data_IF_992088081441
#
_entry.id   IF_992088081441
#
_cell.length_a   1.000
_cell.length_b   1.000
_cell.length_c   1.000
_cell.angle_alpha   90.00
_cell.angle_beta   90.00
_cell.angle_gamma   90.00
#
_symmetry.space_group_name_H-M   'P 1'
#
loop_
_entity.id
_entity.type
_entity.pdbx_description
1 polymer ?
#
# COMPACT_ATOMS: atom_id res chain seq x y z
N UNK A 1 -14.98 29.87 -3.70
CA UNK A 1 -14.45 28.96 -4.45
C UNK A 1 -13.17 28.88 -3.51
N UNK A 2 -13.17 27.90 -2.88
CA UNK A 2 -12.00 27.90 -2.30
C UNK A 2 -10.59 27.47 -2.76
N UNK A 3 -9.44 27.74 -3.31
CA UNK A 3 -8.46 27.29 -4.08
C UNK A 3 -7.60 27.23 -2.98
N UNK A 4 -7.00 26.66 -1.98
CA UNK A 4 -5.76 26.09 -0.54
C UNK A 4 -5.96 24.74 -1.02
N UNK A 5 -6.43 23.52 -1.70
CA UNK A 5 -6.00 22.84 -1.56
C UNK A 5 -4.71 21.95 -1.92
N UNK A 6 -3.68 21.43 -1.21
CA UNK A 6 -2.08 20.92 -0.98
C UNK A 6 -2.23 19.73 -2.30
N UNK A 7 -3.10 19.31 -2.96
CA UNK A 7 -3.45 18.27 -3.90
C UNK A 7 -3.93 18.71 -5.34
N UNK A 8 -3.60 18.76 -6.36
CA UNK A 8 -4.57 19.28 -7.42
C UNK A 8 -5.22 18.07 -7.86
N UNK A 9 -6.23 18.42 -8.77
CA UNK A 9 -7.00 17.12 -9.50
C UNK A 9 -6.38 16.53 -10.65
N UNK A 10 -6.01 15.07 -11.06
CA UNK A 10 -5.84 14.91 -12.45
C UNK A 10 -6.53 15.76 -13.35
N UNK A 11 -6.08 15.45 -14.42
CA UNK A 11 -6.73 16.07 -15.66
C UNK A 11 -7.83 15.48 -16.02
N UNK A 12 -7.83 13.96 -15.84
CA UNK A 12 -9.16 12.90 -16.79
C UNK A 12 -8.98 12.01 -15.22
N UNK A 13 -10.73 11.17 -15.55
CA UNK A 13 -10.69 10.22 -14.49
C UNK A 13 -11.59 8.91 -15.76
N UNK A 14 -11.80 7.63 -15.12
CA UNK A 14 -12.43 6.91 -15.47
C UNK A 14 -12.86 6.02 -14.35
N UNK A 15 -13.91 5.72 -14.65
CA UNK A 15 -14.51 4.55 -13.94
C UNK A 15 -13.84 3.41 -13.33
N UNK A 16 -13.36 3.13 -11.84
CA UNK A 16 -12.77 2.26 -11.21
C UNK A 16 -12.95 1.17 -11.24
N UNK A 17 -14.72 0.67 -11.40
CA UNK A 17 -15.28 -0.80 -11.72
C UNK A 17 -15.70 -1.41 -10.03
N UNK A 18 -15.44 -0.76 -9.03
CA UNK A 18 -15.05 -0.97 -7.90
C UNK A 18 -16.47 0.33 -6.92
N UNK A 19 -17.53 -0.74 -6.69
CA UNK A 19 -18.27 0.65 -5.73
C UNK A 19 -17.84 1.44 -5.16
N UNK A 20 -16.96 0.97 -3.91
CA UNK A 20 -16.56 1.98 -2.78
C UNK A 20 -15.72 2.85 -3.75
N UNK A 21 -14.96 2.90 -4.86
CA UNK A 21 -13.94 3.68 -5.12
C UNK A 21 -14.22 4.65 -6.01
N UNK A 22 -15.13 4.21 -6.46
CA UNK A 22 -16.12 5.39 -8.09
C UNK A 22 -15.22 5.59 -9.33
N UNK A 23 -14.33 6.24 -8.98
CA UNK A 23 -13.20 6.69 -10.08
C UNK A 23 -12.16 6.66 -9.80
N UNK A 24 -11.39 6.64 -10.99
CA UNK A 24 -9.52 6.92 -10.56
C UNK A 24 -8.73 7.75 -11.83
N UNK A 25 -7.94 8.65 -11.84
CA UNK A 25 -6.91 9.09 -13.03
C UNK A 25 -7.05 7.86 -13.99
N UNK A 26 -7.42 8.56 -15.02
CA UNK A 26 -7.43 8.11 -16.38
C UNK A 26 -6.13 6.90 -16.81
N UNK A 27 -5.22 7.40 -16.72
CA UNK A 27 -3.67 6.90 -16.78
C UNK A 27 -3.31 5.97 -15.13
N UNK A 28 -4.36 5.67 -14.55
CA UNK A 28 -3.95 4.45 -13.72
C UNK A 28 -4.29 3.03 -14.47
N UNK A 29 -3.36 1.68 -14.58
CA UNK A 29 -4.00 0.71 -14.47
C UNK A 29 -4.22 0.36 -13.43
N UNK A 30 -4.98 -0.68 -13.45
CA UNK A 30 -6.58 -1.26 -12.61
C UNK A 30 -6.36 -2.94 -12.44
N UNK A 31 -5.56 -3.85 -11.54
CA UNK A 31 -5.63 -4.98 -11.17
C UNK A 31 -5.27 -5.79 -10.12
N UNK A 32 -5.39 -6.88 -9.54
CA UNK A 32 -4.60 -7.84 -9.08
C UNK A 32 -3.18 -7.63 -8.55
N UNK A 33 -3.16 -7.03 -7.05
CA UNK A 33 -2.07 -6.05 -6.65
C UNK A 33 -0.42 -7.49 -6.71
N UNK A 34 -0.68 -8.63 -7.09
CA UNK A 34 -0.07 -9.56 -7.42
C UNK A 34 0.99 -9.54 -8.67
N UNK A 35 0.11 -9.02 -9.40
CA UNK A 35 0.79 -8.85 -10.95
C UNK A 35 1.53 -7.46 -11.00
N UNK A 36 1.53 -6.61 -10.09
CA UNK A 36 2.45 -5.38 -9.85
C UNK A 36 3.79 -5.38 -8.54
N UNK A 37 3.63 -6.98 -7.94
CA UNK A 37 5.05 -7.12 -7.26
C UNK A 37 5.59 -8.05 -7.90
N UNK A 38 7.58 -7.65 -7.43
CA UNK A 38 7.99 -8.79 -8.47
C UNK A 38 8.02 -9.75 -7.01
N UNK A 39 7.53 -9.78 -6.03
CA UNK A 39 7.55 -10.92 -5.30
C UNK A 39 6.10 -10.84 -4.34
N UNK A 40 6.06 -12.28 -4.06
CA UNK A 40 4.85 -12.57 -3.02
C UNK A 40 4.95 -12.21 -1.94
N UNK A 41 3.87 -11.78 -1.20
CA UNK A 41 3.89 -11.52 0.24
C UNK A 41 4.46 -12.65 1.08
N UNK A 42 5.43 -12.41 1.71
CA UNK A 42 6.52 -13.58 2.79
C UNK A 42 5.57 -13.78 3.52
N UNK A 43 4.96 -15.28 4.61
CA UNK A 43 4.66 -14.74 5.80
C UNK A 43 5.86 -14.47 6.82
N UNK A 44 5.56 -13.77 7.74
CA UNK A 44 6.96 -13.12 8.67
C UNK A 44 7.40 -14.87 9.40
N UNK A 45 8.48 -14.06 9.99
CA UNK A 45 9.36 -15.36 11.07
C UNK A 45 8.06 -15.27 12.53
N UNK A 46 7.95 -16.38 12.77
CA UNK A 46 7.08 -16.39 14.05
C UNK A 46 8.09 -17.04 15.14
N UNK A 47 8.68 -15.88 15.58
CA UNK A 47 9.66 -15.71 16.36
C UNK A 47 9.12 -15.71 17.88
N UNK A 48 9.53 -16.37 18.90
CA UNK A 48 8.99 -16.17 20.28
C UNK A 48 9.29 -14.75 20.36
N UNK A 49 9.08 -13.77 21.53
CA UNK A 49 9.75 -12.36 21.89
C UNK A 49 10.12 -12.84 23.63
N UNK A 50 10.83 -14.05 23.81
CA UNK A 50 11.11 -14.07 24.92
C UNK A 50 12.92 -14.29 24.41
N UNK A 51 13.35 -14.05 23.55
CA UNK A 51 14.69 -13.95 23.03
C UNK A 51 14.95 -12.78 22.20
N UNK A 52 15.31 -11.64 23.08
CA UNK A 52 15.56 -10.33 22.44
C UNK A 52 16.95 -10.32 22.93
N UNK A 53 17.69 -9.63 21.29
CA UNK A 53 19.46 -9.77 21.38
C UNK A 53 19.44 -8.05 20.38
N UNK A 54 20.35 -7.46 21.08
CA UNK A 54 20.45 -6.04 20.89
C UNK A 54 21.74 -6.12 19.34
N UNK A 55 22.16 -7.95 19.60
CA UNK A 55 23.02 -8.00 18.30
C UNK A 55 22.32 -8.83 17.17
N UNK A 56 22.61 -8.04 16.38
CA UNK A 56 22.04 -8.81 14.67
C UNK A 56 21.16 -7.63 13.48
N UNK A 57 20.14 -8.40 12.99
CA UNK A 57 19.25 -7.92 12.06
C UNK A 57 18.04 -7.28 12.87
N UNK A 58 17.81 -6.39 13.13
CA UNK A 58 16.09 -5.44 13.77
C UNK A 58 14.91 -7.00 13.42
N UNK A 59 14.18 -7.13 13.74
CA UNK A 59 13.18 -7.67 13.29
C UNK A 59 12.24 -6.54 13.72
N UNK A 60 11.24 -6.41 12.59
CA UNK A 60 9.83 -5.21 12.77
C UNK A 60 8.87 -6.41 12.52
N UNK A 61 7.96 -5.98 14.12
CA UNK A 61 6.87 -6.77 14.08
C UNK A 61 5.62 -5.25 14.16
N UNK A 62 4.45 -5.83 13.48
CA UNK A 62 3.38 -5.17 13.89
C UNK A 62 2.62 -4.37 14.69
N UNK A 63 3.47 -4.57 16.02
CA UNK A 63 2.98 -3.76 17.26
C UNK A 63 4.09 -3.20 17.60
N UNK A 64 5.16 -3.01 16.94
CA UNK A 64 6.41 -2.24 17.04
C UNK A 64 5.71 -0.41 16.32
#
# INVERSE_FOLDING_TARGET
MNQDSKWRAYSEYKASGIEWLREVPQHWVVGPLKFFCSESAIYGANESANNYSDAGVRFVRTSD
#
